data_IF_460060808872
#
_entry.id   IF_460060808872
#
_cell.length_a   1.000
_cell.length_b   1.000
_cell.length_c   1.000
_cell.angle_alpha   90.00
_cell.angle_beta   90.00
_cell.angle_gamma   90.00
#
_symmetry.space_group_name_H-M   'P 1'
#
loop_
_entity.id
_entity.type
_entity.pdbx_description
1 polymer ?
#
# COMPACT_ATOMS: atom_id res chain seq x y z
N UNK A 1 -8.25 8.00 -33.11
CA UNK A 1 -6.92 7.11 -32.52
C UNK A 1 -7.66 6.43 -31.22
N UNK A 2 -7.72 5.25 -30.73
CA UNK A 2 -7.86 4.44 -29.18
C UNK A 2 -6.55 4.86 -28.63
N UNK A 3 -6.43 5.89 -27.71
CA UNK A 3 -5.63 5.68 -26.67
C UNK A 3 -5.48 4.31 -26.03
N UNK A 4 -4.23 3.61 -25.88
CA UNK A 4 -3.71 2.69 -25.33
C UNK A 4 -4.45 2.54 -23.96
N UNK A 5 -5.08 1.39 -23.67
CA UNK A 5 -5.48 1.58 -22.01
C UNK A 5 -4.04 1.55 -21.46
N UNK A 6 -4.51 2.51 -20.05
CA UNK A 6 -3.81 2.84 -18.97
C UNK A 6 -3.28 1.19 -18.39
N UNK A 7 -2.19 0.81 -18.17
CA UNK A 7 -1.68 -0.41 -17.11
C UNK A 7 -1.81 -0.34 -15.82
N UNK A 8 -2.79 1.43 -15.19
CA UNK A 8 -3.08 1.16 -14.22
C UNK A 8 -4.05 1.71 -14.09
N UNK A 9 -4.91 1.58 -13.36
CA UNK A 9 -6.16 2.15 -12.83
C UNK A 9 -6.64 3.68 -12.65
N UNK A 10 -5.19 3.43 -11.35
CA UNK A 10 -5.21 4.91 -10.50
C UNK A 10 -3.53 4.87 -10.07
N UNK A 11 -3.33 6.27 -10.17
CA UNK A 11 -1.63 6.27 -9.72
C UNK A 11 -0.92 5.73 -8.53
N UNK A 12 -2.11 5.54 -7.62
CA UNK A 12 -1.68 4.80 -6.39
C UNK A 12 -1.12 2.88 -6.77
N UNK A 13 -1.69 2.84 -8.21
CA UNK A 13 -1.56 1.33 -8.57
C UNK A 13 0.30 1.42 -8.98
N UNK A 14 0.38 2.59 -9.71
CA UNK A 14 1.86 2.51 -10.50
C UNK A 14 3.05 2.29 -9.20
N UNK A 15 2.45 3.01 -7.65
CA UNK A 15 2.80 3.84 -6.65
C UNK A 15 3.34 1.92 -6.08
N UNK A 16 2.14 1.20 -5.71
CA UNK A 16 2.47 0.03 -5.25
C UNK A 16 3.88 -1.26 -5.61
N UNK A 17 2.89 -1.00 -7.00
CA UNK A 17 4.23 -1.90 -8.59
C UNK A 17 5.42 -1.16 -8.02
N UNK A 18 6.17 0.17 -8.23
CA UNK A 18 7.35 0.78 -8.16
C UNK A 18 7.89 0.19 -6.78
N UNK A 19 7.14 0.23 -5.37
CA UNK A 19 7.72 -0.11 -3.82
C UNK A 19 8.01 -1.61 -3.96
N UNK A 20 7.02 -2.51 -4.69
CA UNK A 20 7.26 -3.95 -4.91
C UNK A 20 8.66 -3.97 -5.54
N UNK A 21 8.96 -3.70 -6.95
CA UNK A 21 10.23 -3.66 -7.60
C UNK A 21 11.38 -3.52 -6.63
N UNK A 22 11.24 -1.94 -5.87
CA UNK A 22 12.30 -1.37 -4.99
C UNK A 22 12.81 -2.02 -4.15
N UNK A 23 11.98 -2.22 -3.42
CA UNK A 23 12.25 -3.14 -2.34
C UNK A 23 12.88 -4.76 -2.72
N UNK A 24 12.35 -5.19 -3.26
CA UNK A 24 13.13 -6.50 -4.05
C UNK A 24 14.17 -6.13 -4.26
N UNK A 25 14.49 -5.04 -5.41
CA UNK A 25 15.85 -5.10 -5.81
C UNK A 25 16.67 -4.87 -4.65
N UNK A 26 16.24 -3.74 -3.57
CA UNK A 26 17.09 -3.62 -2.02
C UNK A 26 17.66 -5.01 -1.35
N UNK A 27 16.84 -6.33 -1.87
CA UNK A 27 16.83 -7.27 -1.04
C UNK A 27 16.65 -7.37 0.00
N UNK A 28 15.25 -6.62 0.18
CA UNK A 28 14.57 -6.99 1.43
C UNK A 28 13.66 -8.45 1.78
N UNK A 29 13.40 -8.58 -0.05
CA UNK A 29 12.66 -9.65 0.05
C UNK A 29 12.76 -10.49 -1.05
N UNK A 30 12.42 -12.03 -1.76
CA UNK A 30 12.89 -12.45 -2.53
C UNK A 30 11.88 -12.36 -3.65
N UNK A 31 12.11 -13.02 -4.73
CA UNK A 31 10.22 -12.79 -5.50
C UNK A 31 9.91 -14.23 -5.56
N UNK A 32 10.33 -15.28 -4.62
CA UNK A 32 9.93 -16.87 -4.25
C UNK A 32 9.16 -15.96 -3.03
N UNK A 33 9.32 -15.33 -1.91
CA UNK A 33 8.54 -14.74 -0.88
C UNK A 33 7.58 -13.87 -1.24
N UNK A 34 7.33 -13.17 -2.22
CA UNK A 34 6.60 -12.85 -2.74
C UNK A 34 5.40 -13.12 -2.99
N UNK A 35 6.08 -14.21 -4.09
CA UNK A 35 4.83 -15.01 -4.78
C UNK A 35 4.26 -16.06 -3.96
N UNK A 36 4.61 -16.23 -2.82
CA UNK A 36 4.02 -17.37 -1.71
C UNK A 36 3.19 -16.14 -0.94
N UNK A 37 3.65 -15.09 -0.69
CA UNK A 37 2.54 -13.91 0.14
C UNK A 37 1.50 -13.36 -1.10
N UNK A 38 2.14 -13.11 -2.09
CA UNK A 38 1.17 -12.66 -2.57
C UNK A 38 -0.36 -14.48 -3.22
N UNK A 39 0.46 -15.08 -3.39
CA UNK A 39 -0.71 -16.33 -3.47
C UNK A 39 -1.75 -16.69 -2.65
N UNK A 40 -1.03 -16.47 -1.22
CA UNK A 40 -1.82 -16.28 -0.13
C UNK A 40 -3.00 -15.51 -0.06
N UNK A 41 -2.05 -14.33 -0.25
CA UNK A 41 -3.20 -13.08 -0.05
C UNK A 41 -4.31 -13.37 -1.17
N UNK A 42 -4.23 -13.67 -2.31
CA UNK A 42 -5.06 -14.12 -3.61
C UNK A 42 -6.10 -14.93 -3.09
N UNK A 43 -5.56 -15.88 -2.73
CA UNK A 43 -6.07 -17.72 -2.52
C UNK A 43 -6.31 -17.49 -0.84
N UNK A 44 -6.99 -17.42 0.13
CA UNK A 44 -6.86 -17.63 1.44
C UNK A 44 -7.57 -18.79 1.83
N UNK A 45 -7.16 -19.15 3.05
CA UNK A 45 -7.29 -20.51 3.20
C UNK A 45 -9.07 -20.80 4.16
N UNK A 46 -9.42 -19.64 4.34
CA UNK A 46 -10.76 -19.16 4.86
C UNK A 46 -12.14 -18.37 4.10
N UNK A 47 -11.41 -18.30 2.71
CA UNK A 47 -12.14 -17.03 1.78
C UNK A 47 -11.86 -17.99 0.37
N UNK A 48 -13.02 -17.24 -0.61
CA UNK A 48 -12.98 -17.14 -1.94
C UNK A 48 -11.44 -16.94 -2.31
N UNK A 49 -11.27 -17.13 -3.66
CA UNK A 49 -10.19 -16.38 -4.45
C UNK A 49 -10.81 -15.41 -4.94
N UNK A 50 -9.28 -14.17 -5.15
CA UNK A 50 -9.88 -12.98 -5.36
C UNK A 50 -8.60 -12.58 -6.72
N UNK A 51 -9.08 -11.53 -7.49
CA UNK A 51 -7.90 -11.22 -8.55
C UNK A 51 -6.81 -10.79 -7.68
N UNK A 52 -6.01 -11.01 -8.85
CA UNK A 52 -4.69 -10.08 -8.30
C UNK A 52 -4.33 -8.80 -8.82
N UNK A 53 -5.20 -8.24 -8.36
CA UNK A 53 -5.17 -6.73 -8.84
C UNK A 53 -4.19 -5.88 -7.12
N UNK A 54 -3.73 -4.24 -7.77
CA UNK A 54 -3.17 -4.07 -6.93
C UNK A 54 -3.33 -4.08 -5.69
N UNK A 55 -4.69 -4.02 -5.07
CA UNK A 55 -5.23 -4.48 -3.76
C UNK A 55 -4.65 -5.34 -2.74
N UNK A 56 -4.62 -6.34 -3.69
CA UNK A 56 -3.70 -7.55 -3.54
C UNK A 56 -2.33 -7.75 -3.14
N UNK A 57 -1.57 -6.93 -4.54
CA UNK A 57 -0.62 -6.38 -4.31
C UNK A 57 -0.08 -5.83 -2.91
N UNK A 58 -0.80 -4.76 -2.67
CA UNK A 58 -0.48 -3.92 -1.22
C UNK A 58 -0.73 -4.55 0.13
N UNK A 59 -1.79 -5.56 0.00
CA UNK A 59 -1.66 -6.33 1.03
C UNK A 59 -0.85 -7.77 1.76
N UNK A 60 -0.20 -7.90 0.44
CA UNK A 60 1.37 -9.04 0.49
C UNK A 60 1.97 -7.96 0.65
N UNK A 61 2.36 -6.92 0.31
CA UNK A 61 3.50 -6.00 0.51
C UNK A 61 3.33 -5.32 1.79
N UNK A 62 1.66 -5.14 2.90
CA UNK A 62 1.80 -4.96 4.55
C UNK A 62 2.38 -6.39 4.92
N UNK A 63 2.04 -7.49 4.66
CA UNK A 63 2.46 -8.68 5.35
C UNK A 63 4.11 -8.69 5.49
N UNK A 64 4.59 -8.62 4.15
CA UNK A 64 5.88 -8.41 4.10
C UNK A 64 7.12 -7.61 4.99
N UNK A 65 6.37 -6.26 5.01
CA UNK A 65 6.73 -5.43 5.65
C UNK A 65 6.29 -5.51 7.44
N UNK A 66 5.42 -6.15 7.60
CA UNK A 66 4.85 -6.49 8.74
C UNK A 66 5.68 -7.53 9.73
N UNK A 67 5.90 -8.77 8.55
CA UNK A 67 6.79 -9.65 9.26
C UNK A 67 8.09 -9.13 9.26
N UNK A 68 8.79 -8.25 9.40
CA UNK A 68 10.31 -7.87 9.34
C UNK A 68 9.85 -6.25 10.26
N UNK A 69 8.91 -5.80 11.04
CA UNK A 69 8.88 -4.68 12.07
C UNK A 69 8.80 -3.48 11.22
N UNK A 70 8.78 -3.42 9.91
CA UNK A 70 9.24 -2.40 8.90
C UNK A 70 7.66 -1.43 9.21
N UNK A 71 6.60 -1.89 8.84
CA UNK A 71 5.30 -1.51 9.04
C UNK A 71 4.23 -2.13 9.23
N UNK A 72 4.22 -2.49 10.63
CA UNK A 72 2.80 -3.13 11.32
C UNK A 72 1.98 -2.69 11.46
N UNK A 73 0.43 -3.10 11.53
CA UNK A 73 -0.68 -3.07 11.44
C UNK A 73 -1.33 -1.93 12.31
N UNK A 74 -0.47 -1.29 13.36
CA UNK A 74 -1.13 -0.22 14.14
C UNK A 74 0.20 1.06 13.88
N UNK A 75 0.63 0.57 13.23
CA UNK A 75 1.65 2.05 12.84
C UNK A 75 0.86 2.61 11.23
N UNK A 76 0.47 1.37 10.64
CA UNK A 76 -0.49 2.06 9.21
C UNK A 76 -1.71 2.24 9.22
N UNK A 77 -2.31 1.99 10.35
CA UNK A 77 -3.43 2.21 10.88
C UNK A 77 -3.60 3.84 11.93
N UNK A 78 -2.37 3.80 12.95
CA UNK A 78 -2.33 5.34 12.93
C UNK A 78 -1.69 6.37 12.34
N UNK A 79 -0.83 5.61 10.66
CA UNK A 79 -1.04 6.81 10.12
C UNK A 79 -2.09 7.13 8.93
N UNK A 80 -3.35 6.01 8.16
CA UNK A 80 -4.14 6.19 8.53
C UNK A 80 -5.57 7.19 8.87
N UNK A 81 -5.09 7.28 10.44
CA UNK A 81 -5.72 8.15 11.02
C UNK A 81 -5.29 9.44 10.85
N UNK A 82 -3.94 9.94 11.18
CA UNK A 82 -3.27 11.10 11.11
C UNK A 82 -3.52 11.47 9.40
N UNK A 83 -3.74 10.69 8.51
CA UNK A 83 -4.11 11.41 7.11
C UNK A 83 -5.43 11.94 7.01
N UNK A 84 -6.63 11.42 7.53
CA UNK A 84 -7.77 11.38 7.72
C UNK A 84 -7.99 12.85 8.99
N UNK A 85 -7.31 12.60 10.04
CA UNK A 85 -7.22 13.98 10.60
C UNK A 85 -6.82 15.27 9.70
N UNK A 86 -5.55 15.18 9.36
CA UNK A 86 -4.97 16.17 8.21
C UNK A 86 -6.14 16.24 7.16
N UNK A 87 -6.71 15.51 6.91
CA UNK A 87 -7.93 16.01 5.74
C UNK A 87 -9.05 16.58 6.05
N UNK A 88 -9.77 16.79 7.25
CA UNK A 88 -10.59 17.26 7.96
C UNK A 88 -10.22 18.39 8.33
N UNK A 89 -8.90 18.89 8.56
CA UNK A 89 -8.22 20.00 9.04
C UNK A 89 -7.58 20.58 7.88
N UNK A 90 -7.53 20.13 6.84
CA UNK A 90 -7.18 20.87 5.61
C UNK A 90 -8.41 21.80 5.30
N UNK A 91 -8.53 22.94 4.98
CA UNK A 91 -9.61 24.17 4.25
C UNK A 91 -9.65 23.74 2.60
N UNK A 92 -10.36 23.67 1.94
CA UNK A 92 -10.71 23.33 0.14
C UNK A 92 -10.17 24.10 -0.10
N UNK A 93 -9.14 23.06 -1.31
CA UNK A 93 -8.46 23.59 -2.17
C UNK A 93 -7.07 23.97 -1.83
N UNK A 94 -6.57 22.84 -0.78
CA UNK A 94 -5.03 23.40 -0.12
C UNK A 94 -5.09 21.97 0.22
N UNK A 95 -3.60 21.25 -0.08
CA UNK A 95 -3.13 20.49 -0.08
C UNK A 95 -3.32 19.91 1.20
N UNK A 96 -3.34 18.34 0.92
CA UNK A 96 -3.41 17.39 2.53
C UNK A 96 -2.04 16.78 2.81
N UNK A 97 -1.96 17.43 3.93
CA UNK A 97 -0.38 17.26 4.15
C UNK A 97 -0.04 16.77 5.73
N UNK A 98 0.42 15.36 6.32
CA UNK A 98 0.43 15.20 7.14
C UNK A 98 0.80 15.92 8.41
N UNK A 99 1.56 17.66 7.98
CA UNK A 99 1.69 18.57 9.13
C UNK A 99 -0.20 18.88 9.31
N UNK A 100 -0.48 19.01 8.70
CA UNK A 100 -2.22 19.32 8.81
C UNK A 100 -3.06 18.76 10.12
N UNK A 101 -1.96 17.44 10.36
CA UNK A 101 -2.73 16.52 11.76
C UNK A 101 -2.98 17.66 12.93
N UNK A 102 -3.85 17.67 13.70
CA UNK A 102 -4.07 18.59 14.64
C UNK A 102 -2.57 17.73 15.85
N UNK A 103 -2.70 16.87 16.01
CA UNK A 103 -2.09 15.84 16.76
C UNK A 103 -0.42 15.65 16.16
N UNK A 104 -0.03 15.94 15.25
CA UNK A 104 1.33 15.98 14.69
C UNK A 104 2.10 16.44 15.37
N UNK A 105 3.18 15.47 15.33
CA UNK A 105 4.67 15.65 16.10
C UNK A 105 5.36 15.41 15.25
N UNK A 106 6.75 15.67 15.10
CA UNK A 106 8.06 16.32 14.47
C UNK A 106 8.53 15.08 15.66
#
# INVERSE_FOLDING_TARGET
MSVPASPFSAPWEAQVFAMVVSLQESGLFTWAEWADTLGAAIRPADGPEAPANYGRWLAALEIILAARGIADADTLDARRDAFLRAAEATPHGLPIALENDPLFRR
#
